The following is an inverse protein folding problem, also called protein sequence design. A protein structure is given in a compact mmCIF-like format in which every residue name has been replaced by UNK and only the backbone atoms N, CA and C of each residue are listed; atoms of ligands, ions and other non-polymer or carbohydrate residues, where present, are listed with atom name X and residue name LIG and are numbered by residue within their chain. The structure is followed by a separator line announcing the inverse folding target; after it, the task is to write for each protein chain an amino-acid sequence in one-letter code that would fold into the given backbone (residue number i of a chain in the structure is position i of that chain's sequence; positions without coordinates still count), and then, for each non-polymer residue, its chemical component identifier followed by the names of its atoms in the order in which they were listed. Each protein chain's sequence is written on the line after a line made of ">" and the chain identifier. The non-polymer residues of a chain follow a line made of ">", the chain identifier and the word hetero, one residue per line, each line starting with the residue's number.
data_IF_983890273697
#
_entry.id   IF_983890273697
#
_cell.length_a   1.000
_cell.length_b   1.000
_cell.length_c   1.000
_cell.angle_alpha   90.00
_cell.angle_beta   90.00
_cell.angle_gamma   90.00
#
_symmetry.space_group_name_H-M   'P 1'
#
loop_
_entity.id
_entity.type
_entity.pdbx_description
1 polymer ?
#
# COMPACT_ATOMS: atom_id res chain seq x y z
N UNK A 1 3.00 -14.33 -1.71
CA UNK A 1 2.13 -13.11 -1.52
C UNK A 1 2.24 -13.13 0.06
N UNK A 2 2.20 -11.36 0.43
CA UNK A 2 2.75 -10.98 1.78
C UNK A 2 0.94 -11.21 2.51
N UNK A 3 1.11 -11.62 3.75
CA UNK A 3 0.23 -11.67 4.83
C UNK A 3 0.01 -10.02 4.85
N UNK A 4 -1.62 -9.86 4.70
CA UNK A 4 -2.05 -8.28 4.96
C UNK A 4 -0.91 -7.43 5.10
N UNK A 5 -0.31 -6.59 3.97
CA UNK A 5 -0.21 -5.26 4.76
C UNK A 5 -0.83 -4.00 5.60
N UNK A 6 -0.98 -3.83 6.77
CA UNK A 6 -2.42 -2.86 7.45
C UNK A 6 -1.78 -1.69 6.85
N UNK A 7 -2.56 -1.30 5.95
CA UNK A 7 -2.02 -0.20 4.94
C UNK A 7 -2.47 0.89 5.78
N UNK A 8 -3.23 1.49 6.74
CA UNK A 8 -3.15 2.54 7.86
C UNK A 8 -1.98 2.78 8.80
N UNK A 9 -0.71 1.86 8.54
CA UNK A 9 0.64 2.14 9.23
C UNK A 9 1.65 2.77 8.25
N UNK A 10 1.28 2.70 6.84
CA UNK A 10 2.31 2.69 5.74
C UNK A 10 1.84 3.76 4.54
N UNK A 11 2.60 4.69 4.40
CA UNK A 11 2.60 5.54 3.39
C UNK A 11 1.97 5.02 2.14
N UNK A 12 1.21 5.40 1.25
CA UNK A 12 0.80 4.64 -0.04
C UNK A 12 2.18 4.27 -1.29
N UNK A 13 2.62 5.51 -1.12
CA UNK A 13 3.62 5.72 -1.76
C UNK A 13 4.45 4.85 -2.12
N UNK A 14 4.89 4.56 -0.28
CA UNK A 14 6.13 3.68 -0.23
C UNK A 14 5.96 2.19 -0.50
N UNK A 15 4.45 2.15 -0.40
CA UNK A 15 4.05 0.50 -0.70
C UNK A 15 4.28 0.17 -2.14
N UNK A 16 3.76 1.19 -3.04
CA UNK A 16 3.83 1.08 -4.37
C UNK A 16 4.79 0.92 -4.93
N UNK A 17 5.64 1.51 -4.33
CA UNK A 17 7.13 1.74 -5.10
C UNK A 17 8.29 0.30 -4.37
N UNK A 18 7.60 -0.43 -3.22
CA UNK A 18 8.55 -1.74 -2.55
C UNK A 18 7.43 -2.59 -3.22
N UNK A 19 6.23 -3.01 -3.63
CA UNK A 19 5.60 -3.82 -4.53
C UNK A 19 5.86 -3.86 -5.93
N UNK A 20 6.48 -2.50 -6.49
CA UNK A 20 6.37 -2.82 -7.94
C UNK A 20 7.94 -3.13 -7.91
N UNK A 21 8.86 -2.82 -6.57
CA UNK A 21 10.03 -3.53 -7.25
C UNK A 21 10.17 -4.28 -7.13
N UNK A 22 9.44 -5.40 -6.34
CA UNK A 22 9.25 -6.22 -6.26
C UNK A 22 8.71 -7.48 -7.36
N UNK A 23 8.07 -6.35 -7.94
CA UNK A 23 6.99 -6.96 -9.22
C UNK A 23 8.03 -7.25 -10.05
N UNK A 24 8.73 -5.92 -10.72
CA UNK A 24 9.65 -5.72 -11.13
C UNK A 24 11.04 -6.91 -11.51
N UNK A 25 11.16 -7.57 -9.75
CA UNK A 25 12.36 -8.68 -9.81
C UNK A 25 11.92 -10.19 -9.55
N UNK A 26 10.34 -10.18 -9.89
CA UNK A 26 9.67 -11.59 -9.31
C UNK A 26 8.47 -10.84 -10.49
N UNK A 27 8.52 -11.20 -11.74
CA UNK A 27 6.96 -10.72 -12.35
C UNK A 27 6.35 -12.29 -12.18
N UNK A 28 4.67 -11.77 -11.90
CA UNK A 28 3.96 -13.00 -12.42
C UNK A 28 3.78 -13.85 -10.59
N UNK A 29 4.78 -13.05 -9.61
CA UNK A 29 4.61 -13.71 -8.76
C UNK A 29 4.52 -13.44 -6.72
N UNK A 30 3.88 -11.84 -7.69
CA UNK A 30 3.75 -11.12 -6.10
C UNK A 30 1.94 -10.47 -6.18
N UNK A 31 1.92 -10.67 -5.04
CA UNK A 31 0.34 -10.34 -5.02
C UNK A 31 0.81 -9.65 -3.57
N UNK A 32 0.00 -8.50 -3.31
CA UNK A 32 -0.45 -7.09 -2.52
C UNK A 32 -1.62 -7.63 -1.63
N UNK A 33 -1.83 -8.30 -0.84
CA UNK A 33 -2.57 -8.54 0.66
C UNK A 33 -2.66 -6.95 1.42
N UNK A 34 -3.85 -5.87 1.66
CA UNK A 34 -3.93 -5.12 2.17
C UNK A 34 -5.45 -5.22 3.31
N UNK A 35 -4.43 -4.60 4.62
CA UNK A 35 -5.57 -4.68 5.57
C UNK A 35 -6.02 -4.28 6.18
N UNK A 36 -7.50 -3.72 7.24
CA UNK A 36 -7.70 -2.31 7.25
C UNK A 36 -7.26 -1.83 8.81
N UNK A 37 -7.32 -3.15 9.75
CA UNK A 37 -6.50 -3.31 11.13
C UNK A 37 -5.19 -2.90 11.36
N UNK A 38 -4.82 -1.77 12.37
CA UNK A 38 -3.70 -1.98 12.86
C UNK A 38 -2.79 -3.27 12.99
N UNK A 39 -3.13 -4.51 12.89
CA UNK A 39 -2.56 -5.33 13.33
C UNK A 39 -2.48 -5.95 14.62
N UNK A 40 -2.72 -4.90 16.13
CA UNK A 40 -2.71 -5.14 17.21
C UNK A 40 -3.95 -4.69 17.83
N UNK A 41 -3.79 -5.22 18.99
CA UNK A 41 -5.29 -4.54 20.11
C UNK A 41 -4.47 -3.21 20.26
N UNK A 42 -6.15 -2.61 21.16
CA UNK A 42 -6.42 -0.99 20.92
C UNK A 42 -5.27 -0.64 21.89
N UNK A 43 -4.99 -1.25 22.82
CA UNK A 43 -3.75 -0.71 23.87
C UNK A 43 -2.40 -0.88 23.37
N UNK A 44 -1.87 -1.85 22.78
CA UNK A 44 -0.57 -2.03 21.48
C UNK A 44 -0.85 -0.59 21.12
N UNK A 45 -1.97 -0.85 19.73
CA UNK A 45 -1.99 0.41 18.91
C UNK A 45 -1.75 1.75 19.84
N UNK A 46 -2.46 2.07 20.92
CA UNK A 46 -1.57 3.17 21.57
C UNK A 46 -0.52 3.64 22.13
N UNK A 47 0.10 1.94 22.60
CA UNK A 47 1.52 2.55 23.52
C UNK A 47 2.75 2.83 22.07
N UNK A 48 2.00 2.15 20.71
CA UNK A 48 2.74 2.81 19.22
C UNK A 48 2.88 3.91 19.27
N UNK A 49 1.78 4.89 19.55
CA UNK A 49 1.56 5.80 19.24
C UNK A 49 0.66 6.61 17.86
N UNK A 50 0.11 5.62 17.53
CA UNK A 50 -0.80 5.03 15.81
C UNK A 50 -2.14 5.90 16.17
N UNK A 51 -1.93 6.78 15.27
CA UNK A 51 -3.64 7.85 14.77
C UNK A 51 -4.30 6.37 14.84
N UNK A 52 -5.05 6.34 15.52
CA UNK A 52 -6.39 5.50 15.56
C UNK A 52 -7.38 6.12 14.31
N UNK A 53 -7.57 7.13 14.14
CA UNK A 53 -7.99 7.81 13.34
C UNK A 53 -7.50 7.48 11.71
N UNK A 54 -6.30 6.90 11.66
CA UNK A 54 -5.72 6.09 10.46
C UNK A 54 -6.54 5.08 9.75
N UNK A 55 -7.37 4.61 10.21
CA UNK A 55 -8.52 3.31 10.17
C UNK A 55 -9.33 3.43 9.10
N UNK A 56 -9.88 4.66 9.21
CA UNK A 56 -10.87 5.45 8.59
C UNK A 56 -10.77 5.86 7.32
N UNK A 57 -9.11 6.24 7.19
CA UNK A 57 -8.91 6.50 5.87
C UNK A 57 -8.36 5.63 5.26
N UNK A 58 -8.82 4.49 5.44
CA UNK A 58 -8.17 2.89 4.60
C UNK A 58 -8.98 2.69 2.89
N UNK A 59 -10.02 3.03 3.01
CA UNK A 59 -10.46 3.99 1.42
C UNK A 59 -10.00 4.19 0.45
N UNK A 60 -9.14 5.48 1.33
CA UNK A 60 -8.52 6.27 0.46
C UNK A 60 -7.37 6.12 0.26
N UNK A 61 -6.63 5.50 1.23
CA UNK A 61 -5.17 5.13 0.76
C UNK A 61 -5.23 4.41 -0.12
N UNK A 62 -6.13 3.46 -0.30
CA UNK A 62 -6.02 2.39 -1.10
C UNK A 62 -6.49 3.18 -2.78
N UNK A 63 -7.21 3.76 -2.65
CA UNK A 63 -7.37 4.64 -4.00
C UNK A 63 -6.54 5.31 -4.21
N UNK A 64 -5.35 5.82 -3.48
CA UNK A 64 -4.39 6.39 -3.59
C UNK A 64 -2.98 5.59 -4.12
N UNK A 65 -3.43 4.07 -3.53
CA UNK A 65 -2.01 3.31 -3.68
C UNK A 65 -2.53 2.83 -4.83
N UNK A 66 -3.57 2.74 -5.41
CA UNK A 66 -3.80 2.22 -7.01
C UNK A 66 -3.96 3.29 -7.75
N UNK A 67 -4.23 4.35 -7.87
CA UNK A 67 -3.28 5.37 -8.62
C UNK A 67 -1.99 5.58 -9.05
N UNK A 68 -1.18 5.11 -7.66
CA UNK A 68 0.43 5.11 -8.13
C UNK A 68 0.90 3.89 -9.32
N UNK A 69 0.34 2.86 -9.14
CA UNK A 69 0.37 1.92 -10.10
C UNK A 69 0.10 2.30 -11.57
N UNK A 70 -0.85 3.16 -11.68
CA UNK A 70 -1.41 3.71 -13.20
C UNK A 70 -0.34 4.39 -13.71
N UNK A 71 0.04 3.74 -15.29
CA UNK A 71 1.15 4.84 -16.01
C UNK A 71 0.70 6.44 -15.45
N UNK A 72 2.04 6.69 -14.93
CA UNK A 72 1.72 8.33 -14.86
C UNK A 72 1.39 9.31 -16.10
N UNK A 73 1.09 10.64 -15.70
CA UNK A 73 0.38 11.02 -16.65
C UNK A 73 1.43 12.26 -16.44
N UNK A 74 1.70 12.85 -18.07
CA UNK A 74 2.36 14.04 -18.47
C UNK A 74 2.40 14.97 -17.41
N UNK A 75 3.55 15.54 -16.89
CA UNK A 75 3.91 16.70 -16.01
C UNK A 75 3.79 16.12 -14.41
N UNK A 76 3.36 15.07 -13.96
CA UNK A 76 3.11 14.54 -12.68
C UNK A 76 4.15 14.52 -11.88
N UNK A 77 3.85 14.99 -10.80
CA UNK A 77 5.47 15.40 -9.77
C UNK A 77 5.39 14.35 -8.98
N UNK A 78 4.61 13.50 -8.92
CA UNK A 78 4.61 12.61 -7.69
C UNK A 78 4.35 11.23 -8.22
N UNK A 79 5.40 10.32 -8.57
CA UNK A 79 5.10 9.05 -9.22
C UNK A 79 5.95 7.67 -7.99
N UNK A 80 5.57 6.69 -7.89
CA UNK A 80 6.22 5.61 -7.74
C UNK A 80 7.13 5.28 -8.44
N UNK A 81 7.85 4.94 -8.33
CA UNK A 81 8.87 4.23 -9.10
C UNK A 81 9.78 3.21 -8.32
N UNK A 82 10.38 1.69 -8.50
CA UNK A 82 9.34 1.58 -10.21
C UNK A 82 8.02 0.75 -10.07
N UNK A 83 7.50 1.42 -9.57
CA UNK A 83 5.26 1.06 -9.08
C UNK A 83 4.79 1.66 -10.29
N UNK A 84 5.04 2.39 -10.82
CA UNK A 84 3.77 2.97 -12.03
C UNK A 84 4.13 2.13 -13.12
N UNK A 85 2.99 2.29 -13.66
CA UNK A 85 2.33 1.13 -14.78
C UNK A 85 2.80 -0.46 -14.27
N UNK A 86 3.12 -1.13 -12.99
CA UNK A 86 3.27 -2.69 -12.66
C UNK A 86 1.77 -2.88 -12.46
N UNK A 87 1.59 -3.81 -12.84
CA UNK A 87 0.40 -5.04 -12.80
C UNK A 87 0.84 -5.74 -11.33
N UNK A 88 0.44 -5.40 -10.14
CA UNK A 88 0.39 -5.96 -9.35
C UNK A 88 -1.10 -6.11 -8.78
N UNK A 89 -1.39 -7.36 -8.46
CA UNK A 89 -2.41 -8.22 -8.16
C UNK A 89 -2.93 -7.46 -6.77
N UNK A 90 -3.92 -6.93 -6.59
CA UNK A 90 -4.34 -6.25 -4.48
C UNK A 90 -5.76 -7.04 -4.75
N UNK A 91 -5.46 -7.59 -3.26
CA UNK A 91 -6.55 -8.42 -2.16
C UNK A 91 -6.72 -7.53 -1.22
N UNK A 92 -8.26 -7.19 -0.56
CA UNK A 92 -8.47 -6.98 0.52
C UNK A 92 -9.07 -7.83 1.33
N UNK A 93 -8.09 -7.79 2.34
CA UNK A 93 -8.78 -8.83 3.38
C UNK A 93 -9.24 -8.62 5.13
#
# INVERSE_FOLDING_TARGET
>A
GAGGIMLPNHAPLVIAEQFGTLAALFPGRIDLGLGRAPGTDMLTARALRRNLESADNFPQDVVELMGYFQPAEEGQRIRAVPGEGQTVPVWIL
#
